data_IF_688197364721
#
_entry.id   IF_688197364721
#
_cell.length_a   1.000
_cell.length_b   1.000
_cell.length_c   1.000
_cell.angle_alpha   90.00
_cell.angle_beta   90.00
_cell.angle_gamma   90.00
#
_symmetry.space_group_name_H-M   'P 1'
#
loop_
_entity.id
_entity.type
_entity.pdbx_description
1 polymer ?
#
# COMPACT_ATOMS: atom_id res chain seq x y z
N UNK A 1 -23.21 2.62 17.28
CA UNK A 1 -23.26 2.32 18.76
C UNK A 1 -24.11 3.90 19.52
N UNK A 2 -23.52 5.41 18.88
CA UNK A 2 -24.35 6.28 19.71
C UNK A 2 -25.61 6.54 18.91
N UNK A 3 -25.69 6.41 17.83
CA UNK A 3 -26.83 6.26 16.91
C UNK A 3 -27.65 5.06 17.41
N UNK A 4 -27.26 4.25 18.56
CA UNK A 4 -28.21 3.00 19.11
C UNK A 4 -28.22 3.80 20.78
N UNK A 5 -28.03 4.16 21.17
CA UNK A 5 -28.06 4.70 22.45
C UNK A 5 -26.89 4.17 23.24
N UNK A 6 -25.79 3.17 22.83
CA UNK A 6 -25.06 2.18 23.42
C UNK A 6 -24.01 2.88 23.68
N UNK A 7 -23.32 3.28 25.24
CA UNK A 7 -22.03 3.69 25.35
C UNK A 7 -21.04 3.10 24.64
N UNK A 8 -19.51 4.14 24.29
CA UNK A 8 -18.32 3.67 24.38
C UNK A 8 -17.97 2.51 24.72
N UNK A 9 -17.31 1.51 23.84
CA UNK A 9 -16.53 1.07 24.24
C UNK A 9 -15.40 1.29 24.95
N UNK A 10 -14.89 0.34 26.08
CA UNK A 10 -13.58 0.81 26.71
C UNK A 10 -13.30 -0.49 27.00
N UNK A 11 -12.01 0.06 27.80
CA UNK A 11 -10.80 -0.67 28.31
C UNK A 11 -11.13 -2.13 27.25
N UNK A 12 -10.96 -3.33 28.15
CA UNK A 12 -10.74 -4.97 27.43
C UNK A 12 -12.10 -5.16 26.16
N UNK A 13 -13.15 -4.31 26.52
CA UNK A 13 -13.86 -4.55 25.34
C UNK A 13 -13.76 -4.25 23.95
N UNK A 14 -12.52 -2.53 24.15
CA UNK A 14 -12.44 -1.97 22.99
C UNK A 14 -11.14 -2.53 22.64
N UNK A 15 -10.01 -3.13 23.31
CA UNK A 15 -8.92 -3.83 22.62
C UNK A 15 -9.41 -4.91 21.99
N UNK A 16 -10.31 -5.71 22.69
CA UNK A 16 -11.19 -6.76 22.20
C UNK A 16 -11.83 -6.62 20.45
N UNK A 17 -12.37 -5.79 20.42
CA UNK A 17 -12.50 -5.38 19.14
C UNK A 17 -11.83 -4.40 18.19
N UNK A 18 -10.55 -4.36 18.43
CA UNK A 18 -9.44 -3.85 18.01
C UNK A 18 -8.92 -4.71 17.43
N UNK A 19 -8.29 -5.61 18.18
CA UNK A 19 -7.04 -6.57 18.21
C UNK A 19 -7.15 -7.31 16.74
N UNK A 20 -8.41 -7.94 16.29
CA UNK A 20 -8.90 -8.55 15.35
C UNK A 20 -8.43 -7.26 13.72
N UNK A 21 -8.79 -6.04 13.77
CA UNK A 21 -8.44 -5.33 12.62
C UNK A 21 -7.48 -5.04 12.36
N UNK A 22 -6.25 -4.91 13.89
CA UNK A 22 -4.86 -4.64 13.92
C UNK A 22 -4.20 -5.83 13.14
N UNK A 23 -4.45 -7.15 13.31
CA UNK A 23 -4.10 -8.25 13.25
C UNK A 23 -4.18 -8.44 11.40
N UNK A 24 -5.43 -8.14 11.20
CA UNK A 24 -5.91 -7.93 9.78
C UNK A 24 -5.14 -7.34 9.07
N UNK A 25 -4.49 -6.21 9.42
CA UNK A 25 -4.07 -5.15 8.82
C UNK A 25 -2.48 -5.42 8.57
N UNK A 26 -1.93 -6.14 10.07
CA UNK A 26 -0.30 -6.76 9.75
C UNK A 26 -0.28 -7.94 8.67
N UNK A 27 -1.38 -8.53 8.81
CA UNK A 27 -1.51 -9.71 7.83
C UNK A 27 -1.11 -9.14 6.41
N UNK A 28 -2.57 -8.25 6.11
CA UNK A 28 -2.71 -8.15 4.44
C UNK A 28 -1.86 -6.83 3.80
N UNK A 29 -1.34 -5.88 5.58
CA UNK A 29 -0.15 -4.88 4.65
C UNK A 29 1.04 -5.43 4.62
N UNK A 30 1.72 -6.65 4.74
CA UNK A 30 2.87 -7.42 4.71
C UNK A 30 3.30 -6.79 3.42
N UNK A 31 4.82 -6.79 3.18
CA UNK A 31 4.94 -7.39 1.49
C UNK A 31 5.20 -8.11 0.94
N UNK A 32 4.99 -9.28 1.89
CA UNK A 32 4.86 -10.73 0.76
C UNK A 32 3.44 -11.00 0.76
N UNK A 33 2.07 -10.18 1.27
CA UNK A 33 0.78 -10.11 0.97
C UNK A 33 0.89 -9.56 -0.41
N UNK A 34 1.52 -8.19 -0.22
CA UNK A 34 1.19 -7.45 -1.36
C UNK A 34 1.85 -8.23 -2.67
N UNK A 35 3.00 -8.46 -2.90
CA UNK A 35 3.73 -9.07 -3.99
C UNK A 35 2.85 -10.50 -4.13
N UNK A 36 2.74 -11.29 -3.40
CA UNK A 36 1.85 -12.50 -3.67
C UNK A 36 0.48 -12.44 -4.83
N UNK A 37 -0.01 -10.88 -4.76
CA UNK A 37 -0.86 -10.54 -5.91
C UNK A 37 -0.86 -9.96 -6.41
N UNK A 38 0.79 -9.38 -6.33
CA UNK A 38 1.48 -8.59 -7.94
C UNK A 38 0.50 -6.96 -7.87
N UNK A 39 0.34 -6.52 -6.88
CA UNK A 39 0.26 -5.37 -6.43
C UNK A 39 1.65 -4.29 -6.42
N UNK A 40 2.71 -5.10 -6.51
CA UNK A 40 4.79 -4.75 -6.80
C UNK A 40 5.01 -5.52 -7.82
N UNK A 41 5.96 -5.03 -7.99
CA UNK A 41 6.68 -6.18 -9.17
C UNK A 41 7.85 -6.93 -8.64
N UNK A 42 7.63 -6.70 -6.82
CA UNK A 42 8.72 -7.96 -6.52
C UNK A 42 9.42 -6.97 -5.20
N UNK A 43 9.43 -7.58 -3.70
CA UNK A 43 10.47 -7.24 -2.81
C UNK A 43 11.87 -7.15 -2.61
N UNK A 44 12.73 -5.85 -3.09
CA UNK A 44 14.16 -5.92 -3.25
C UNK A 44 14.98 -5.59 -1.65
N UNK A 45 15.95 -5.92 -1.96
CA UNK A 45 16.75 -5.48 -0.71
C UNK A 45 16.79 -3.82 -1.46
N UNK A 46 16.70 -3.63 -0.21
CA UNK A 46 17.22 -1.66 -0.42
C UNK A 46 18.11 -1.24 -0.76
N UNK A 47 18.82 -1.95 -0.62
CA UNK A 47 20.77 -1.49 -1.05
C UNK A 47 20.50 -1.84 -2.71
N UNK A 48 19.49 -2.50 -3.17
CA UNK A 48 19.72 -2.72 -4.22
C UNK A 48 18.92 -1.87 -5.26
N UNK A 49 18.28 -0.84 -4.60
CA UNK A 49 17.16 0.19 -5.55
C UNK A 49 18.11 1.19 -6.26
N UNK A 50 19.23 1.59 -6.27
CA UNK A 50 19.96 1.85 -7.29
C UNK A 50 20.25 1.07 -8.64
N UNK A 51 20.56 -0.03 -8.18
CA UNK A 51 20.76 -0.88 -9.74
C UNK A 51 19.74 -1.24 -10.42
N UNK A 52 18.53 -1.75 -9.69
CA UNK A 52 17.09 -1.82 -10.08
C UNK A 52 16.58 -0.99 -11.02
N UNK A 53 16.44 0.51 -10.31
CA UNK A 53 16.12 1.45 -10.84
C UNK A 53 16.79 2.10 -12.09
N UNK A 54 18.55 1.96 -11.87
CA UNK A 54 19.30 1.83 -13.27
C UNK A 54 18.90 0.96 -14.84
N UNK A 55 18.54 -0.28 -13.77
CA UNK A 55 18.08 -1.17 -15.06
C UNK A 55 16.69 -0.65 -15.95
N UNK A 56 15.44 -0.74 -14.93
CA UNK A 56 14.51 -0.49 -15.30
C UNK A 56 14.41 0.92 -15.95
N UNK A 57 15.03 1.71 -15.98
CA UNK A 57 15.49 3.15 -16.99
C UNK A 57 15.89 2.64 -17.82
N UNK A 58 16.88 1.95 -18.06
CA UNK A 58 17.92 1.72 -19.29
C UNK A 58 16.79 0.43 -20.70
N UNK A 59 15.75 -0.07 -19.62
CA UNK A 59 14.65 -0.95 -20.30
C UNK A 59 13.89 -0.12 -20.45
N UNK A 60 13.33 0.81 -19.94
CA UNK A 60 12.01 1.87 -20.48
C UNK A 60 12.65 2.96 -21.80
N UNK A 61 14.02 3.41 -21.41
CA UNK A 61 14.21 4.06 -23.10
C UNK A 61 14.48 3.47 -24.02
N UNK A 62 13.85 2.26 -24.08
CA UNK A 62 14.03 1.27 -25.51
C UNK A 62 12.78 1.79 -26.52
N UNK A 63 11.97 2.61 -25.61
CA UNK A 63 10.45 3.39 -26.04
C UNK A 63 10.71 4.67 -26.72
N UNK A 64 9.69 5.21 -27.44
CA UNK A 64 9.71 6.58 -28.21
C UNK A 64 8.99 7.13 -26.68
N UNK A 65 9.36 7.99 -25.78
CA UNK A 65 8.98 9.31 -24.73
C UNK A 65 8.03 9.67 -25.45
N UNK A 66 6.41 9.53 -24.93
CA UNK A 66 4.93 9.92 -25.05
C UNK A 66 4.95 11.71 -24.83
N UNK A 67 4.17 12.47 -25.59
CA UNK A 67 3.88 14.29 -25.22
C UNK A 67 2.96 14.28 -24.06
N UNK A 68 3.43 14.94 -22.95
CA UNK A 68 2.53 15.49 -21.89
C UNK A 68 1.15 15.69 -22.59
N UNK A 69 -0.09 15.11 -22.07
CA UNK A 69 -1.30 16.19 -21.97
C UNK A 69 -2.10 15.92 -20.57
N UNK A 70 -2.21 16.89 -20.37
CA UNK A 70 -3.21 17.06 -19.13
C UNK A 70 -4.98 16.65 -19.31
N UNK A 71 -5.61 16.35 -18.40
CA UNK A 71 -6.91 16.23 -18.20
C UNK A 71 -7.01 17.97 -17.54
N UNK A 72 -8.53 17.80 -17.17
CA UNK A 72 -9.29 18.87 -16.19
C UNK A 72 -8.48 19.05 -14.79
N UNK A 73 -7.74 20.31 -14.37
CA UNK A 73 -7.66 20.67 -12.64
C UNK A 73 -8.81 20.94 -12.22
N UNK A 74 -9.56 20.25 -11.20
CA UNK A 74 -10.14 21.52 -10.25
C UNK A 74 -9.59 21.71 -9.25
N UNK A 75 -9.69 23.10 -9.38
CA UNK A 75 -9.37 24.18 -8.54
C UNK A 75 -10.36 24.33 -7.18
#
# INVERSE_FOLDING_TARGET
REREGKPPMEGEELENFRAPILEKYEVEGSPYYSTARLWDDGIIDPRDTRDVLGLCLAASRNAPLPEGRYGIFRM
#
